data_IF_253628970648
#
_entry.id   IF_253628970648
#
_cell.length_a   1.000
_cell.length_b   1.000
_cell.length_c   1.000
_cell.angle_alpha   90.00
_cell.angle_beta   90.00
_cell.angle_gamma   90.00
#
_symmetry.space_group_name_H-M   'P 1'
#
loop_
_entity.id
_entity.type
_entity.pdbx_description
1 polymer ?
#
# COMPACT_ATOMS: atom_id res chain seq x y z
N UNK A 1 7.67 5.12 -7.53
CA UNK A 1 6.97 4.06 -8.25
C UNK A 1 7.14 3.47 -8.93
N UNK A 2 9.06 2.74 -9.25
CA UNK A 2 9.57 2.07 -9.77
C UNK A 2 9.43 0.77 -8.22
N UNK A 3 9.13 1.09 -7.30
CA UNK A 3 8.97 -0.31 -5.98
C UNK A 3 7.63 -0.25 -6.16
N UNK A 4 6.74 0.03 -6.51
CA UNK A 4 5.40 -0.15 -6.53
C UNK A 4 4.80 -1.14 -7.70
N UNK A 5 5.92 -0.41 -8.89
CA UNK A 5 5.28 -1.42 -10.16
C UNK A 5 6.34 -3.35 -9.86
N UNK A 6 7.58 -2.76 -9.59
CA UNK A 6 8.03 -3.86 -9.20
C UNK A 6 7.28 -4.83 -7.96
N UNK A 7 6.56 -4.62 -7.04
CA UNK A 7 5.96 -4.96 -6.37
C UNK A 7 4.58 -5.44 -6.59
N UNK A 8 3.83 -4.69 -7.62
CA UNK A 8 2.71 -5.11 -8.41
C UNK A 8 2.83 -6.28 -9.25
N UNK A 9 4.01 -6.10 -10.21
CA UNK A 9 3.84 -7.55 -11.01
C UNK A 9 4.85 -8.38 -10.01
N UNK A 10 5.24 -8.67 -8.65
CA UNK A 10 6.07 -9.85 -8.20
C UNK A 10 4.51 -10.06 -7.71
N UNK A 11 3.46 -9.91 -7.03
CA UNK A 11 2.20 -9.86 -6.22
C UNK A 11 1.66 -10.68 -7.66
N UNK A 12 1.11 -9.85 -8.89
CA UNK A 12 0.46 -9.84 -9.71
C UNK A 12 0.86 -11.50 -10.58
N UNK A 13 1.79 -11.98 -10.54
CA UNK A 13 2.53 -13.11 -11.04
C UNK A 13 1.81 -14.32 -10.44
N UNK A 14 1.69 -14.66 -9.03
CA UNK A 14 1.68 -15.21 -7.77
C UNK A 14 0.19 -15.77 -8.10
N UNK A 15 -0.78 -14.48 -8.64
CA UNK A 15 -2.37 -14.96 -8.71
C UNK A 15 -2.43 -15.68 -10.22
N UNK A 16 -1.55 -15.73 -10.84
CA UNK A 16 -2.25 -16.13 -12.62
C UNK A 16 -1.01 -17.54 -12.66
N UNK A 17 -1.60 -18.30 -13.16
CA UNK A 17 -1.50 -19.93 -13.81
C UNK A 17 -1.42 -19.54 -15.41
N UNK A 18 -0.85 -19.78 -16.53
CA UNK A 18 0.35 -20.22 -15.81
C UNK A 18 1.44 -19.08 -15.56
N UNK A 19 2.49 -18.94 -14.77
CA UNK A 19 3.64 -17.58 -14.42
C UNK A 19 4.10 -17.06 -15.61
N UNK A 20 4.74 -16.19 -16.06
CA UNK A 20 4.90 -15.46 -17.43
C UNK A 20 6.29 -15.14 -16.46
N UNK A 21 7.50 -15.60 -17.24
CA UNK A 21 8.91 -15.14 -17.08
C UNK A 21 9.45 -13.96 -17.87
N UNK A 22 10.16 -13.39 -17.30
CA UNK A 22 11.23 -12.30 -17.99
C UNK A 22 12.04 -12.63 -19.51
N UNK A 23 12.12 -14.27 -19.38
CA UNK A 23 13.47 -14.86 -20.87
C UNK A 23 11.94 -15.20 -21.56
N UNK A 24 10.87 -15.04 -21.16
CA UNK A 24 9.90 -16.03 -22.35
C UNK A 24 9.74 -14.63 -23.43
N UNK A 25 9.88 -15.41 -24.82
CA UNK A 25 9.44 -14.19 -26.08
C UNK A 25 7.96 -14.27 -26.00
N UNK A 26 7.87 -12.97 -26.94
CA UNK A 26 7.07 -12.82 -26.96
C UNK A 26 5.71 -13.96 -27.44
N UNK A 27 5.85 -14.23 -28.44
CA UNK A 27 5.23 -15.54 -28.91
C UNK A 27 4.59 -16.60 -28.11
N UNK A 28 5.65 -16.99 -27.19
CA UNK A 28 5.42 -18.23 -25.96
C UNK A 28 4.35 -17.28 -24.94
N UNK A 29 4.55 -15.65 -24.51
CA UNK A 29 3.64 -15.20 -23.54
C UNK A 29 2.16 -15.30 -24.54
N UNK A 30 1.98 -15.18 -25.67
CA UNK A 30 0.70 -14.78 -26.55
C UNK A 30 0.88 -16.10 -26.16
N UNK A 31 1.12 -17.48 -26.46
CA UNK A 31 0.75 -18.43 -26.10
C UNK A 31 -0.20 -19.05 -24.75
N UNK A 32 0.94 -18.64 -23.86
CA UNK A 32 0.41 -18.50 -22.25
C UNK A 32 -0.94 -17.55 -22.14
N UNK A 33 -1.03 -16.55 -23.07
CA UNK A 33 -2.05 -15.68 -22.53
C UNK A 33 -3.47 -16.13 -22.48
N UNK A 34 -3.48 -17.15 -23.58
CA UNK A 34 -4.93 -18.18 -23.90
C UNK A 34 -5.15 -18.68 -22.87
N UNK A 35 -5.03 -18.99 -21.75
CA UNK A 35 -4.30 -20.25 -20.79
C UNK A 35 -4.62 -19.42 -19.59
N UNK A 36 -4.35 -18.42 -19.65
CA UNK A 36 -4.34 -17.85 -18.02
C UNK A 36 -5.13 -18.14 -17.20
N UNK A 37 -5.44 -18.46 -16.01
CA UNK A 37 -6.32 -18.81 -15.25
C UNK A 37 -6.01 -18.11 -13.64
N UNK A 38 -6.91 -17.44 -13.10
CA UNK A 38 -6.62 -17.15 -12.03
C UNK A 38 -6.04 -18.37 -10.71
N UNK A 39 -5.31 -18.14 -9.90
CA UNK A 39 -4.55 -18.99 -8.60
C UNK A 39 -5.18 -18.13 -7.65
N UNK A 40 -6.53 -18.15 -7.17
CA UNK A 40 -6.95 -17.53 -5.92
C UNK A 40 -7.93 -18.33 -5.68
N UNK A 41 -7.96 -18.69 -4.21
CA UNK A 41 -8.88 -19.54 -3.72
C UNK A 41 -9.71 -18.52 -2.99
N UNK A 42 -11.29 -18.27 -3.40
CA UNK A 42 -11.75 -17.24 -3.12
C UNK A 42 -12.90 -17.83 -1.50
N UNK A 43 -12.42 -19.05 -1.20
CA UNK A 43 -13.40 -20.10 -0.15
C UNK A 43 -12.90 -20.28 0.87
N UNK A 44 -12.09 -19.71 1.78
CA UNK A 44 -11.44 -20.21 2.93
C UNK A 44 -9.72 -20.12 2.91
N UNK A 45 -9.44 -19.67 4.10
CA UNK A 45 -7.91 -20.38 4.26
C UNK A 45 -7.48 -21.32 4.62
N UNK A 46 -6.67 -21.43 2.94
CA UNK A 46 -5.98 -23.01 2.86
C UNK A 46 -4.59 -22.84 2.87
N UNK A 47 -3.57 -23.09 3.85
CA UNK A 47 -2.10 -23.15 4.09
C UNK A 47 -1.53 -23.79 3.12
N UNK A 48 -1.88 -24.09 1.50
CA UNK A 48 -1.06 -24.21 0.38
C UNK A 48 -1.03 -22.96 -0.12
N UNK A 49 -2.42 -22.15 -0.16
CA UNK A 49 -2.47 -20.82 -0.98
C UNK A 49 -1.90 -19.51 -0.20
N UNK A 50 -1.90 -19.42 1.23
CA UNK A 50 -1.95 -18.62 2.14
C UNK A 50 -0.34 -19.10 2.71
N UNK A 51 1.10 -18.29 2.40
CA UNK A 51 1.98 -18.98 3.26
C UNK A 51 2.67 -17.69 3.41
N UNK A 52 3.97 -17.37 3.97
CA UNK A 52 4.68 -16.89 4.76
C UNK A 52 5.10 -15.66 3.40
N UNK A 53 5.66 -16.00 2.48
CA UNK A 53 6.13 -15.57 1.06
C UNK A 53 5.02 -15.06 0.17
N UNK A 54 3.60 -15.63 0.32
CA UNK A 54 2.31 -14.60 -0.30
C UNK A 54 2.12 -13.44 0.53
N UNK A 55 2.34 -13.61 1.61
CA UNK A 55 2.15 -12.54 2.67
C UNK A 55 2.80 -11.50 2.50
N UNK A 56 4.44 -12.05 2.57
CA UNK A 56 5.22 -10.38 2.13
C UNK A 56 5.37 -9.75 0.79
N UNK A 57 4.49 -10.85 -0.35
CA UNK A 57 4.07 -9.50 -0.87
C UNK A 57 3.12 -8.87 -1.39
N UNK A 58 2.29 -9.22 -0.39
CA UNK A 58 1.17 -8.21 0.11
C UNK A 58 1.31 -7.06 0.76
N UNK A 59 2.40 -7.50 2.16
CA UNK A 59 2.69 -6.27 2.72
C UNK A 59 3.59 -5.79 2.06
N UNK A 60 4.49 -6.16 0.97
CA UNK A 60 5.27 -5.01 0.37
C UNK A 60 4.52 -4.06 -0.64
N UNK A 61 3.57 -4.84 -1.06
CA UNK A 61 2.44 -3.94 -2.27
C UNK A 61 2.03 -2.50 -1.02
N UNK A 62 1.17 -2.85 0.05
CA UNK A 62 1.05 -2.24 1.23
C UNK A 62 1.48 -1.26 1.32
N UNK A 63 3.03 -1.55 1.76
CA UNK A 63 4.11 -0.72 2.14
C UNK A 63 4.22 0.60 1.51
N UNK A 64 4.30 0.08 0.17
CA UNK A 64 4.81 0.94 -0.84
C UNK A 64 3.66 2.17 -1.30
N UNK A 65 2.25 1.22 -1.17
CA UNK A 65 0.73 2.49 -1.33
C UNK A 65 1.08 2.80 -0.22
N UNK A 66 1.12 2.67 1.09
CA UNK A 66 1.56 3.76 2.42
C UNK A 66 2.47 5.03 2.13
N UNK A 67 3.79 4.55 1.26
CA UNK A 67 5.01 5.50 1.41
C UNK A 67 4.17 6.62 0.21
N UNK A 68 3.19 6.12 -0.84
CA UNK A 68 3.03 7.48 -1.69
C UNK A 68 1.54 8.24 -0.54
N UNK A 69 1.00 7.39 -0.11
CA UNK A 69 0.29 8.01 0.76
C UNK A 69 0.80 9.35 1.51
N UNK A 70 2.17 8.92 2.20
CA UNK A 70 2.83 9.72 2.65
C UNK A 70 3.32 11.18 1.88
N UNK A 71 3.72 10.57 0.80
CA UNK A 71 4.57 11.33 -0.13
C UNK A 71 3.42 12.68 -0.64
N UNK A 72 2.02 11.97 -1.19
CA UNK A 72 0.71 12.96 -1.11
C UNK A 72 0.59 13.99 0.35
N UNK A 73 1.02 13.78 1.09
CA UNK A 73 0.28 14.56 2.48
C UNK A 73 1.38 15.36 2.43
N UNK A 74 2.71 14.89 2.57
CA UNK A 74 3.77 15.72 2.48
C UNK A 74 3.70 16.70 1.88
N UNK A 75 3.85 16.96 0.41
CA UNK A 75 3.66 17.76 -0.65
C UNK A 75 2.43 18.58 -0.71
N UNK A 76 1.20 17.81 -0.47
CA UNK A 76 0.17 18.83 -0.43
C UNK A 76 0.12 19.92 0.87
N UNK A 77 0.61 19.44 1.99
CA UNK A 77 0.94 20.47 2.99
C UNK A 77 1.82 21.72 2.85
N UNK A 78 3.42 21.02 2.48
CA UNK A 78 3.91 21.90 1.79
C UNK A 78 3.32 22.98 0.61
N UNK A 79 2.74 22.77 0.27
CA UNK A 79 1.81 23.22 -0.62
C UNK A 79 1.03 24.55 -0.51
N UNK A 80 0.02 23.71 0.51
CA UNK A 80 -0.73 24.72 1.53
C UNK A 80 0.34 25.72 2.39
N UNK A 81 0.81 25.18 2.60
CA UNK A 81 1.91 26.33 3.76
C UNK A 81 2.55 27.12 2.63
N UNK A 82 2.99 26.99 1.85
CA UNK A 82 3.66 28.04 0.57
C UNK A 82 2.41 29.02 -0.09
N UNK A 83 1.41 28.52 -0.04
CA UNK A 83 0.21 29.43 -0.42
C UNK A 83 -0.19 30.65 0.28
N UNK A 84 -0.13 29.80 1.42
CA UNK A 84 -0.85 30.52 3.37
C UNK A 84 0.24 31.33 3.72
N UNK A 85 1.44 31.11 3.48
CA UNK A 85 2.33 31.88 3.94
C UNK A 85 2.73 32.04 5.38
N UNK A 86 3.19 33.19 6.31
CA UNK A 86 3.83 32.59 7.18
C UNK A 86 3.18 32.71 8.50
N UNK A 87 1.93 33.08 8.06
CA UNK A 87 0.64 33.15 8.85
C UNK A 87 0.22 32.09 9.24
N UNK A 88 0.38 30.42 8.33
CA UNK A 88 -0.04 29.01 8.56
C UNK A 88 0.93 28.78 9.61
N UNK A 89 1.97 29.01 10.21
CA UNK A 89 2.71 28.39 11.29
C UNK A 89 1.95 27.80 12.71
N UNK A 90 2.38 26.63 12.66
CA UNK A 90 1.48 26.03 13.33
C UNK A 90 0.08 26.14 13.14
N UNK A 91 -0.88 26.23 12.11
CA UNK A 91 -2.03 26.15 11.72
C UNK A 91 -2.78 24.78 12.02
N UNK A 92 -3.59 24.56 12.87
CA UNK A 92 -4.00 22.92 13.47
C UNK A 92 -2.91 22.10 14.11
N UNK A 93 -2.03 23.00 14.77
CA UNK A 93 -1.14 21.89 15.77
C UNK A 93 -1.95 22.23 17.02
N UNK A 94 -2.26 20.56 17.15
CA UNK A 94 -3.17 20.77 18.94
C UNK A 94 -1.72 20.84 19.47
N UNK A 95 -2.09 21.48 20.35
CA UNK A 95 -1.17 21.50 22.01
C UNK A 95 -2.12 21.60 22.95
N UNK A 96 -2.91 20.36 22.76
CA UNK A 96 -3.46 20.25 24.28
C UNK A 96 -2.24 19.88 25.13
N UNK A 97 -2.38 20.78 25.94
CA UNK A 97 -2.10 20.22 27.22
C UNK A 97 -2.91 19.89 28.66
N UNK A 98 -2.89 19.12 29.36
CA UNK A 98 -4.40 18.68 30.30
C UNK A 98 -3.64 20.49 31.30
N UNK A 99 -4.34 20.90 31.26
CA UNK A 99 -4.33 22.46 32.21
C UNK A 99 -4.27 21.85 33.42
N UNK A 100 -3.11 22.73 34.50
CA UNK A 100 -3.60 22.00 36.02
C UNK A 100 -4.79 22.33 36.21
N UNK A 101 -5.91 21.15 36.22
CA UNK A 101 -7.58 21.70 36.94
C UNK A 101 -8.28 20.39 36.41
N UNK A 102 -7.79 20.40 34.93
CA UNK A 102 -8.70 19.40 34.36
C UNK A 102 -8.50 17.99 33.81
N UNK A 103 -9.16 16.97 35.09
CA UNK A 103 -9.03 15.85 34.38
C UNK A 103 -9.64 15.38 32.86
N UNK A 104 -8.62 14.29 32.50
CA UNK A 104 -8.93 13.80 31.03
C UNK A 104 -9.81 13.35 31.25
N UNK A 105 -11.41 13.40 30.63
CA UNK A 105 -12.15 12.78 30.71
C UNK A 105 -12.25 11.41 29.91
N UNK A 106 -12.27 10.27 31.04
CA UNK A 106 -12.20 9.01 30.49
C UNK A 106 -13.45 9.04 29.91
N UNK A 107 -14.38 9.14 28.78
CA UNK A 107 -15.66 8.20 28.49
C UNK A 107 -15.44 7.15 28.52
N UNK A 108 -15.88 6.37 29.38
CA UNK A 108 -16.45 5.12 29.38
C UNK A 108 -17.50 4.85 28.09
N UNK A 109 -16.48 4.07 27.20
CA UNK A 109 -17.72 3.30 26.28
C UNK A 109 -16.57 2.39 25.75
#
# INVERSE_FOLDING_TARGET
VLMWMYGWYFMWRHLITPKPSASDTLDRLLMKSRAVRWNVETIGFSPNGFNGYFLFKVLLVLFTAMVFLHAIAFFYRSYLEWKEGPESEGKYLDRDTLGAGEEAYEGTH
#
